data_IF_669455651637
#
_entry.id   IF_669455651637
#
_cell.length_a   1.000
_cell.length_b   1.000
_cell.length_c   1.000
_cell.angle_alpha   90.00
_cell.angle_beta   90.00
_cell.angle_gamma   90.00
#
_symmetry.space_group_name_H-M   'P 1'
#
loop_
_entity.id
_entity.type
_entity.pdbx_description
1 polymer ?
#
# COMPACT_ATOMS: atom_id res chain seq x y z
N UNK A 1 -55.47 13.79 -20.85
CA UNK A 1 -55.34 12.41 -20.42
C UNK A 1 -53.89 11.94 -20.69
N UNK A 2 -53.46 11.72 -22.02
CA UNK A 2 -52.26 11.03 -22.40
C UNK A 2 -51.02 11.26 -21.65
N UNK A 3 -50.46 13.05 -21.60
CA UNK A 3 -49.54 13.75 -21.47
C UNK A 3 -49.04 13.59 -19.70
N UNK A 4 -50.54 13.34 -18.89
CA UNK A 4 -50.40 13.13 -17.42
C UNK A 4 -50.19 12.34 -16.86
N UNK A 5 -50.55 10.98 -17.49
CA UNK A 5 -50.32 9.45 -17.36
C UNK A 5 -48.31 9.46 -17.29
N UNK A 6 -48.04 10.09 -18.46
CA UNK A 6 -47.06 9.72 -18.77
C UNK A 6 -45.82 10.61 -18.14
N UNK A 7 -46.58 11.54 -17.33
CA UNK A 7 -45.33 12.50 -16.38
C UNK A 7 -45.31 11.51 -14.39
N UNK A 8 -46.24 11.16 -14.72
CA UNK A 8 -46.43 10.10 -13.06
C UNK A 8 -45.82 9.01 -13.48
N UNK A 9 -45.62 8.20 -14.55
CA UNK A 9 -45.08 7.08 -14.70
C UNK A 9 -43.46 7.55 -14.32
N UNK A 10 -43.40 8.20 -15.00
CA UNK A 10 -41.67 8.91 -14.96
C UNK A 10 -41.43 9.65 -13.23
N UNK A 11 -42.55 9.98 -12.59
CA UNK A 11 -42.50 10.46 -11.37
C UNK A 11 -41.83 9.44 -10.20
N UNK A 12 -42.60 7.76 -10.76
CA UNK A 12 -42.36 6.92 -10.18
C UNK A 12 -41.16 6.24 -10.38
N UNK A 13 -41.13 6.27 -11.63
CA UNK A 13 -39.73 5.44 -11.73
C UNK A 13 -38.43 5.88 -10.83
N UNK A 14 -38.42 7.29 -10.94
CA UNK A 14 -37.34 7.94 -10.08
C UNK A 14 -37.75 8.37 -8.70
N UNK A 15 -39.04 8.03 -8.42
CA UNK A 15 -38.56 7.91 -6.64
C UNK A 15 -38.42 6.39 -6.56
N UNK A 16 -38.90 5.25 -7.88
CA UNK A 16 -38.10 3.78 -7.01
C UNK A 16 -36.88 3.71 -7.24
N UNK A 17 -36.24 4.58 -7.75
CA UNK A 17 -35.02 4.35 -8.69
C UNK A 17 -33.81 4.65 -7.19
N UNK A 18 -34.44 6.01 -6.69
CA UNK A 18 -34.06 6.79 -5.48
C UNK A 18 -33.89 6.05 -4.09
N UNK A 19 -35.30 4.97 -3.89
CA UNK A 19 -35.04 4.60 -2.69
C UNK A 19 -34.52 3.18 -2.60
N UNK A 20 -34.28 2.83 -4.13
CA UNK A 20 -33.47 1.32 -4.14
C UNK A 20 -32.41 1.68 -3.52
N UNK A 21 -31.44 2.81 -4.53
CA UNK A 21 -30.39 3.02 -4.29
C UNK A 21 -29.59 3.49 -2.91
N UNK A 22 -30.99 4.25 -2.31
CA UNK A 22 -30.50 4.41 -0.64
C UNK A 22 -30.29 3.23 0.10
N UNK A 23 -31.34 2.23 0.10
CA UNK A 23 -31.20 1.08 0.55
C UNK A 23 -30.11 0.02 0.29
N UNK A 24 -30.20 -0.21 -0.70
CA UNK A 24 -28.20 -0.65 -1.46
C UNK A 24 -26.93 0.08 -0.65
N UNK A 25 -26.89 1.13 -0.79
CA UNK A 25 -25.93 2.40 0.29
C UNK A 25 -25.89 2.16 1.66
N UNK A 26 -27.14 1.79 2.30
CA UNK A 26 -26.94 1.48 3.68
C UNK A 26 -26.60 -0.03 3.61
N UNK A 27 -27.00 -0.91 2.96
CA UNK A 27 -26.72 -2.08 2.87
C UNK A 27 -24.94 -2.43 2.76
N UNK A 28 -24.40 -1.73 2.16
CA UNK A 28 -22.90 -1.65 2.13
C UNK A 28 -22.39 -1.02 3.29
N UNK A 29 -22.99 -0.08 3.80
CA UNK A 29 -22.10 0.30 4.94
C UNK A 29 -22.73 -0.40 6.17
N UNK A 30 -23.24 -1.12 6.29
CA UNK A 30 -23.52 -2.18 6.93
C UNK A 30 -22.11 -3.15 7.23
N UNK A 31 -22.28 -3.61 5.92
CA UNK A 31 -21.61 -5.00 5.43
C UNK A 31 -19.94 -4.42 5.50
N UNK A 32 -19.32 -3.10 5.58
CA UNK A 32 -18.12 -2.52 5.87
C UNK A 32 -18.15 -2.17 7.60
N UNK A 33 -19.10 -1.87 8.23
CA UNK A 33 -19.04 -2.21 9.22
C UNK A 33 -18.93 -3.62 9.83
N UNK A 34 -19.95 -4.48 10.22
CA UNK A 34 -19.73 -5.78 10.22
C UNK A 34 -18.15 -6.50 9.85
N UNK A 35 -17.94 -5.66 8.61
CA UNK A 35 -16.31 -6.15 8.46
C UNK A 35 -15.68 -5.97 9.36
N UNK A 36 -15.43 -4.61 9.50
CA UNK A 36 -14.61 -3.95 10.66
C UNK A 36 -14.61 -4.57 12.25
N UNK A 37 -16.03 -4.93 12.45
CA UNK A 37 -16.00 -5.83 13.97
C UNK A 37 -15.44 -6.78 13.90
N UNK A 38 -15.80 -8.03 12.79
CA UNK A 38 -14.94 -9.30 12.71
C UNK A 38 -13.16 -9.09 12.80
N UNK A 39 -12.86 -8.43 11.91
CA UNK A 39 -11.45 -8.08 11.71
C UNK A 39 -11.01 -7.68 13.31
N UNK A 40 -11.55 -7.21 13.92
CA UNK A 40 -11.01 -6.54 15.02
C UNK A 40 -11.05 -7.73 16.36
N UNK A 41 -11.66 -8.67 15.68
CA UNK A 41 -11.78 -9.90 16.46
C UNK A 41 -10.82 -10.58 16.03
N UNK A 42 -10.36 -10.90 15.14
CA UNK A 42 -9.27 -12.14 14.45
C UNK A 42 -10.91 -12.80 13.53
N UNK A 43 -11.82 -12.69 12.90
CA UNK A 43 -12.52 -13.37 12.55
C UNK A 43 -13.17 -13.43 10.97
N UNK A 44 -11.46 -13.40 9.92
CA UNK A 44 -11.94 -12.50 8.65
C UNK A 44 -12.25 -13.29 8.30
N UNK A 45 -13.06 -14.71 8.15
CA UNK A 45 -13.53 -14.93 7.18
C UNK A 45 -14.86 -14.54 7.70
N UNK A 46 -15.75 -14.16 8.50
CA UNK A 46 -16.65 -13.71 9.29
C UNK A 46 -16.92 -12.32 8.09
N UNK A 47 -15.91 -11.71 8.54
CA UNK A 47 -15.95 -10.18 7.82
C UNK A 47 -15.94 -10.49 6.07
N UNK A 48 -14.65 -11.12 5.94
CA UNK A 48 -14.97 -11.61 4.25
C UNK A 48 -16.32 -11.78 3.91
N UNK A 49 -17.10 -12.53 4.47
CA UNK A 49 -18.63 -13.63 4.46
C UNK A 49 -19.54 -12.29 4.30
N UNK A 50 -19.36 -10.93 5.50
CA UNK A 50 -20.23 -9.80 5.68
C UNK A 50 -20.16 -9.02 3.85
N UNK A 51 -19.07 -8.85 3.55
CA UNK A 51 -18.80 -7.76 2.46
C UNK A 51 -19.42 -8.84 1.16
N UNK A 52 -19.36 -9.90 1.00
CA UNK A 52 -19.82 -10.88 -0.10
C UNK A 52 -21.09 -10.79 -0.02
N UNK A 53 -21.79 -10.56 0.78
CA UNK A 53 -23.22 -10.38 0.30
C UNK A 53 -23.57 -9.36 -0.29
N UNK A 54 -23.07 -8.00 -0.55
CA UNK A 54 -23.06 -6.85 -1.06
C UNK A 54 -22.32 -6.43 -2.12
N UNK A 55 -21.38 -7.93 -2.13
CA UNK A 55 -20.22 -7.93 -3.53
C UNK A 55 -20.48 -7.16 -4.74
N UNK A 56 -19.84 -6.14 -5.32
CA UNK A 56 -20.34 -6.00 -6.76
C UNK A 56 -18.65 -5.49 -7.23
N UNK A 57 -18.43 -6.25 -8.39
CA UNK A 57 -17.50 -6.20 -9.12
C UNK A 57 -16.63 -4.45 -9.51
N UNK A 58 -17.36 -4.27 -9.80
CA UNK A 58 -17.38 -2.76 -10.52
C UNK A 58 -17.40 -1.88 -9.31
N UNK A 59 -17.55 -1.86 -7.39
CA UNK A 59 -16.90 -1.21 -6.11
C UNK A 59 -15.43 -1.21 -6.33
N UNK A 60 -14.63 -0.48 -6.36
CA UNK A 60 -13.34 -0.04 -6.05
C UNK A 60 -12.74 -0.38 -4.32
N UNK A 61 -14.02 0.16 -3.64
CA UNK A 61 -13.75 0.19 -1.74
C UNK A 61 -13.71 -1.37 -1.45
N UNK A 62 -14.79 -1.83 -2.04
CA UNK A 62 -15.32 -3.70 -2.12
C UNK A 62 -14.06 -4.47 -2.34
N UNK A 63 -13.66 -4.34 -3.63
CA UNK A 63 -12.58 -4.95 -4.00
C UNK A 63 -11.11 -4.35 -3.20
N UNK A 64 -10.57 -3.65 -2.89
CA UNK A 64 -9.58 -2.85 -1.82
C UNK A 64 -9.99 -3.94 -0.82
N UNK A 65 -11.17 -3.79 0.65
CA UNK A 65 -11.52 -3.72 1.63
C UNK A 65 -11.11 -5.45 1.54
N UNK A 66 -12.10 -6.58 0.00
CA UNK A 66 -11.91 -7.76 0.05
C UNK A 66 -9.94 -8.18 0.04
N UNK A 67 -9.17 -7.30 -0.74
CA UNK A 67 -8.34 -7.38 -0.90
C UNK A 67 -7.21 -7.38 0.32
N UNK A 68 -7.14 -6.76 1.27
CA UNK A 68 -6.54 -6.81 2.38
C UNK A 68 -7.14 -7.88 3.67
N UNK A 69 -8.43 -8.19 3.62
CA UNK A 69 -8.73 -8.85 4.39
C UNK A 69 -8.77 -10.61 4.48
N UNK A 70 -8.43 -10.67 2.74
CA UNK A 70 -7.96 -11.86 2.10
C UNK A 70 -6.23 -12.13 2.94
N UNK A 71 -5.88 -10.86 2.46
CA UNK A 71 -4.02 -10.95 2.93
C UNK A 71 -4.16 -11.29 4.27
N UNK A 72 -4.82 -10.59 5.48
CA UNK A 72 -5.07 -11.37 6.58
C UNK A 72 -5.44 -12.24 7.10
N UNK A 73 -6.08 -13.03 6.37
CA UNK A 73 -6.92 -14.10 6.19
C UNK A 73 -5.52 -15.24 5.75
N UNK A 74 -4.28 -14.84 5.04
CA UNK A 74 -3.31 -15.91 4.44
C UNK A 74 -3.55 -16.02 2.93
N UNK A 75 -4.83 -15.54 3.00
CA UNK A 75 -5.22 -16.06 1.58
C UNK A 75 -4.52 -15.14 0.42
N UNK A 76 -3.88 -15.35 0.23
CA UNK A 76 -2.99 -14.05 -0.81
C UNK A 76 -3.22 -14.61 -2.36
N UNK A 77 -2.92 -15.57 -2.54
CA UNK A 77 -3.51 -15.51 -4.58
C UNK A 77 -4.70 -14.71 -4.58
N UNK A 78 -6.46 -14.92 -3.42
CA UNK A 78 -6.77 -14.50 -3.65
C UNK A 78 -7.17 -12.80 -3.05
N UNK A 79 -6.74 -12.65 -2.29
CA UNK A 79 -6.02 -10.99 -1.85
C UNK A 79 -5.63 -10.38 -3.48
N UNK A 80 -4.21 -10.88 -3.83
CA UNK A 80 -3.86 -10.55 -4.99
C UNK A 80 -4.79 -9.80 -6.28
N UNK A 81 -5.63 -10.86 -6.55
CA UNK A 81 -6.78 -11.00 -7.26
C UNK A 81 -8.05 -9.88 -6.95
N UNK A 82 -8.29 -9.78 -5.90
CA UNK A 82 -8.89 -8.26 -5.37
C UNK A 82 -8.50 -7.22 -5.47
N UNK A 83 -7.19 -7.15 -5.54
CA UNK A 83 -6.37 -5.51 -5.20
C UNK A 83 -6.18 -5.49 -6.62
N UNK A 84 -5.85 -6.69 -8.06
CA UNK A 84 -5.41 -6.43 -9.46
C UNK A 84 -7.04 -6.04 -10.01
N UNK A 85 -8.13 -6.42 -9.08
CA UNK A 85 -9.88 -5.86 -9.70
C UNK A 85 -9.86 -4.43 -9.28
N UNK A 86 -9.11 -4.19 -8.19
CA UNK A 86 -9.09 -2.27 -7.62
C UNK A 86 -8.07 -1.64 -8.62
N UNK A 87 -6.83 -2.25 -8.95
CA UNK A 87 -5.94 -1.13 -9.72
C UNK A 87 -6.24 -1.19 -11.20
N UNK A 88 -7.39 -2.56 -11.45
CA UNK A 88 -7.78 -1.94 -12.99
C UNK A 88 -9.16 -0.83 -13.41
N UNK A 89 -9.88 -1.04 -12.10
CA UNK A 89 -11.02 0.19 -11.59
C UNK A 89 -10.27 1.34 -11.53
N UNK A 90 -9.21 1.82 -11.12
CA UNK A 90 -8.63 3.27 -10.37
C UNK A 90 -6.57 2.83 -10.71
N UNK A 91 -6.30 2.82 -12.21
CA UNK A 91 -5.19 2.52 -12.39
C UNK A 91 -4.14 3.27 -11.79
N UNK A 92 -4.32 4.24 -11.65
CA UNK A 92 -3.66 5.11 -10.66
C UNK A 92 -3.07 5.23 -9.43
N UNK A 93 -4.32 4.26 -8.63
CA UNK A 93 -4.39 4.06 -7.61
C UNK A 93 -2.91 3.87 -6.58
N UNK A 94 -2.12 4.19 -6.38
CA UNK A 94 -1.14 4.15 -5.28
C UNK A 94 -1.43 3.59 -4.40
N UNK A 95 -2.89 3.38 -3.16
CA UNK A 95 -3.04 2.41 -2.51
C UNK A 95 -3.48 1.07 -2.31
N UNK A 96 -3.66 0.84 -3.88
CA UNK A 96 -4.44 -0.23 -4.15
C UNK A 96 -2.99 -1.01 -4.53
N UNK A 97 -2.31 -0.43 -5.25
CA UNK A 97 -0.83 -1.02 -5.63
C UNK A 97 0.16 -1.19 -4.53
N UNK A 98 0.10 -0.56 -3.12
CA UNK A 98 0.81 -0.93 -1.99
C UNK A 98 -0.02 -2.09 -1.24
N UNK A 99 -1.27 -1.82 -1.39
CA UNK A 99 -2.52 -3.12 -0.86
C UNK A 99 -1.77 -4.17 -1.79
N UNK A 100 -1.64 -4.33 -3.06
CA UNK A 100 -1.16 -5.79 -3.55
C UNK A 100 -0.03 -6.07 -3.15
N UNK A 101 1.32 -5.13 -2.89
CA UNK A 101 2.73 -5.78 -2.77
C UNK A 101 2.45 -6.88 -1.38
N UNK A 102 2.09 -6.57 -0.28
CA UNK A 102 1.76 -7.09 0.71
C UNK A 102 1.11 -8.95 0.43
N UNK A 103 0.84 -9.37 0.13
CA UNK A 103 0.24 -10.92 -0.55
C UNK A 103 0.99 -11.18 -1.60
N UNK A 104 1.38 -10.48 -2.52
CA UNK A 104 2.61 -10.77 -3.64
C UNK A 104 4.04 -11.15 -2.54
N UNK A 105 4.71 -10.23 -1.64
CA UNK A 105 5.78 -10.61 -1.17
C UNK A 105 5.52 -11.93 -0.23
N UNK A 106 4.20 -11.88 0.35
CA UNK A 106 4.16 -12.98 1.13
C UNK A 106 3.90 -14.69 0.60
N UNK A 107 3.60 -14.19 -0.91
CA UNK A 107 3.55 -15.74 -1.14
C UNK A 107 4.77 -15.75 -1.90
N UNK A 108 5.54 -14.74 -2.21
CA UNK A 108 6.85 -15.03 -2.38
C UNK A 108 7.36 -14.31 -3.88
N UNK A 109 6.23 -13.89 -4.72
CA UNK A 109 6.23 -13.32 -5.71
C UNK A 109 7.03 -11.82 -6.02
N UNK A 110 8.43 -11.64 -5.89
CA UNK A 110 9.24 -10.53 -5.54
C UNK A 110 9.16 -9.71 -6.99
N UNK A 111 9.11 -10.55 -8.24
CA UNK A 111 9.07 -9.71 -9.13
C UNK A 111 7.57 -9.04 -9.37
N UNK A 112 6.73 -9.64 -9.19
CA UNK A 112 5.58 -8.35 -9.04
C UNK A 112 5.88 -7.48 -7.71
N UNK A 113 6.07 -7.62 -6.79
CA UNK A 113 6.22 -7.06 -5.94
C UNK A 113 6.95 -5.56 -6.61
N UNK A 114 8.64 -5.68 -7.31
CA UNK A 114 8.74 -4.94 -8.24
C UNK A 114 8.27 -3.78 -9.03
N UNK A 115 7.45 -4.65 -9.61
CA UNK A 115 6.70 -4.46 -10.67
C UNK A 115 6.01 -3.29 -10.20
N UNK A 116 5.28 -3.40 -9.30
CA UNK A 116 4.25 -2.91 -8.64
C UNK A 116 4.65 -1.34 -8.08
N UNK A 117 6.26 -1.61 -7.13
CA UNK A 117 6.58 -0.04 -6.88
C UNK A 117 7.38 0.62 -7.92
N UNK A 118 7.21 0.50 -8.95
CA UNK A 118 7.89 0.92 -10.40
C UNK A 118 6.92 1.18 -11.10
N UNK A 119 5.18 1.50 -10.91
CA UNK A 119 4.44 1.46 -11.36
C UNK A 119 3.89 2.77 -10.31
N UNK A 120 4.36 2.52 -9.16
CA UNK A 120 3.84 3.61 -8.28
C UNK A 120 5.21 4.82 -8.21
N UNK A 121 6.23 4.02 -8.72
CA UNK A 121 7.27 5.23 -8.74
C UNK A 121 6.88 6.37 -10.63
N UNK A 122 6.25 5.67 -11.47
CA UNK A 122 6.13 6.06 -12.90
C UNK A 122 5.11 7.10 -12.04
N UNK A 123 4.10 6.78 -11.26
CA UNK A 123 3.01 7.87 -10.93
C UNK A 123 3.29 8.74 -9.94
N UNK A 124 4.32 8.34 -8.98
CA UNK A 124 4.98 9.40 -8.15
C UNK A 124 5.99 9.07 -7.77
N UNK A 125 7.09 9.56 -8.45
CA UNK A 125 8.36 9.91 -8.48
C UNK A 125 8.71 9.71 -7.26
N UNK A 126 8.13 10.48 -6.02
CA UNK A 126 9.05 11.19 -4.97
C UNK A 126 8.34 10.17 -3.85
N UNK A 127 7.19 9.16 -4.32
CA UNK A 127 6.80 8.19 -3.18
C UNK A 127 7.83 7.51 -2.29
N UNK A 128 7.88 8.43 -0.90
CA UNK A 128 8.60 7.58 -0.08
C UNK A 128 8.94 6.33 0.10
N UNK A 129 7.77 5.66 0.66
CA UNK A 129 7.43 4.58 1.13
C UNK A 129 7.64 3.60 -0.29
N UNK A 130 7.71 3.48 -1.70
CA UNK A 130 8.34 2.87 -2.97
C UNK A 130 9.50 3.37 -3.27
N UNK A 131 10.41 4.27 -2.68
CA UNK A 131 11.70 4.88 -3.32
C UNK A 131 12.47 3.97 -1.75
N UNK A 132 12.18 3.90 -0.59
CA UNK A 132 12.89 3.05 0.51
C UNK A 132 12.22 1.62 0.38
N UNK A 133 11.57 1.18 -0.31
CA UNK A 133 11.37 -0.82 -0.21
C UNK A 133 12.30 -0.94 -1.26
N UNK A 134 12.35 0.14 -2.84
CA UNK A 134 13.39 -0.81 -4.24
C UNK A 134 14.69 -0.47 -3.27
N UNK A 135 14.73 1.03 -3.07
CA UNK A 135 15.71 1.13 -2.11
C UNK A 135 16.55 -0.14 -1.21
N UNK A 136 15.57 -0.41 -0.76
CA UNK A 136 15.74 -2.13 0.46
C UNK A 136 16.61 -3.29 -0.52
N UNK A 137 15.79 -3.41 -1.14
CA UNK A 137 15.44 -4.81 -2.59
C UNK A 137 16.50 -4.35 -3.38
N UNK A 138 17.56 -3.40 -3.23
CA UNK A 138 18.50 -3.15 -4.53
C UNK A 138 19.66 -3.46 -3.09
N UNK A 139 19.53 -2.90 -2.31
CA UNK A 139 20.86 -3.65 -1.42
C UNK A 139 20.92 -4.54 -0.88
N UNK A 140 19.95 -5.64 -0.55
CA UNK A 140 19.84 -6.68 -0.59
C UNK A 140 20.26 -7.20 -1.43
N UNK A 141 19.99 -7.05 -2.99
CA UNK A 141 20.68 -7.80 -4.06
C UNK A 141 22.25 -7.37 -4.62
N UNK A 142 22.71 -6.67 -3.47
CA UNK A 142 24.23 -5.88 -3.07
C UNK A 142 24.21 -4.91 -4.40
N UNK A 143 23.15 -4.64 -5.45
CA UNK A 143 23.58 -3.36 -6.43
C UNK A 143 23.30 -2.06 -5.09
N UNK A 144 23.97 -1.72 -4.47
CA UNK A 144 24.18 -0.04 -3.97
C UNK A 144 24.21 0.56 -4.73
N UNK A 145 24.71 0.79 -5.79
CA UNK A 145 24.80 1.68 -6.99
C UNK A 145 23.07 2.56 -7.51
N UNK A 146 22.51 1.22 -7.64
CA UNK A 146 21.04 1.69 -7.60
C UNK A 146 19.90 1.91 -5.94
N UNK A 147 20.87 1.36 -4.91
CA UNK A 147 19.67 1.43 -3.96
C UNK A 147 19.97 2.70 -3.26
N UNK A 148 21.55 3.32 -3.99
CA UNK A 148 21.90 4.76 -2.99
C UNK A 148 21.03 5.83 -3.95
N UNK A 149 20.49 5.52 -5.52
CA UNK A 149 19.46 6.37 -5.65
C UNK A 149 18.26 6.55 -5.32
N UNK A 150 17.63 5.77 -4.59
CA UNK A 150 16.27 5.29 -4.15
C UNK A 150 16.63 5.98 -2.55
N UNK A 151 17.26 5.35 -1.47
CA UNK A 151 17.95 6.07 -0.54
C UNK A 151 17.77 7.51 -0.60
N UNK A 152 18.29 7.84 -1.23
CA UNK A 152 18.83 9.51 -1.98
C UNK A 152 17.88 10.69 -1.87
N UNK A 153 16.85 9.79 -2.57
CA UNK A 153 15.60 10.51 -3.16
C UNK A 153 14.78 10.75 -1.38
N UNK A 154 14.54 9.56 -0.68
CA UNK A 154 14.25 9.66 0.62
C UNK A 154 14.97 10.48 1.62
N UNK A 155 15.86 10.23 1.78
CA UNK A 155 16.89 11.42 2.72
C UNK A 155 16.33 12.62 2.28
N UNK A 156 16.51 13.19 0.58
CA UNK A 156 16.16 14.25 0.40
C UNK A 156 15.16 15.45 0.97
N UNK A 157 13.90 13.91 0.74
CA UNK A 157 12.64 14.60 1.01
C UNK A 157 12.18 14.81 2.89
N UNK A 158 13.14 13.47 2.97
CA UNK A 158 13.03 13.23 4.99
C UNK A 158 14.02 13.51 5.44
N UNK A 159 15.13 14.53 5.50
CA UNK A 159 16.50 14.56 6.02
C UNK A 159 16.38 14.07 7.51
N UNK A 160 16.01 13.71 8.17
CA UNK A 160 15.85 13.10 9.79
C UNK A 160 15.05 11.77 9.66
N UNK A 161 14.72 11.05 9.08
CA UNK A 161 14.18 9.70 8.68
C UNK A 161 15.15 8.80 9.12
N UNK A 162 14.96 8.06 10.37
CA UNK A 162 15.68 6.90 11.23
C UNK A 162 15.65 5.95 10.01
N UNK A 163 15.01 5.35 9.29
CA UNK A 163 15.50 4.06 8.48
C UNK A 163 16.04 4.79 6.76
N UNK A 164 15.49 5.93 6.62
CA UNK A 164 16.20 6.37 5.91
C UNK A 164 17.70 6.90 5.78
N UNK A 165 17.89 7.19 7.26
CA UNK A 165 19.44 7.74 6.99
C UNK A 165 20.18 6.47 7.13
N UNK A 166 19.78 5.65 7.97
CA UNK A 166 20.19 4.11 8.36
C UNK A 166 20.86 3.53 7.11
N UNK A 167 19.32 3.31 6.07
CA UNK A 167 19.83 2.53 5.19
C UNK A 167 20.90 3.07 3.88
N UNK A 168 20.96 4.23 4.20
CA UNK A 168 21.49 4.97 2.89
C UNK A 168 22.82 5.78 3.94
N UNK A 169 22.96 5.43 4.80
CA UNK A 169 24.73 5.18 5.65
C UNK A 169 25.25 4.22 5.30
N UNK A 170 24.51 3.19 5.77
CA UNK A 170 24.94 1.86 4.82
C UNK A 170 25.62 1.55 3.49
N UNK A 171 24.47 2.12 2.32
CA UNK A 171 24.63 1.98 1.11
C UNK A 171 26.19 2.97 1.00
N UNK A 172 26.25 4.21 1.61
CA UNK A 172 27.14 4.72 1.38
C UNK A 172 28.87 4.12 1.98
N UNK A 173 29.14 3.18 2.94
CA UNK A 173 29.69 2.58 3.39
C UNK A 173 30.18 1.72 2.32
N UNK A 174 28.74 0.45 1.89
CA UNK A 174 29.55 -0.58 0.80
C UNK A 174 29.95 -0.10 -0.65
N UNK A 175 29.74 1.61 -0.54
CA UNK A 175 30.02 2.23 -2.00
C UNK A 175 31.50 2.52 -1.70
N UNK A 176 32.16 2.85 -0.49
CA UNK A 176 33.50 3.10 -0.44
C UNK A 176 33.31 5.12 0.26
N UNK A 177 31.57 5.39 0.38
CA UNK A 177 31.61 6.84 0.45
C UNK A 177 31.61 6.97 2.08
N UNK A 178 33.05 6.24 2.57
CA UNK A 178 33.18 6.44 3.94
C UNK A 178 32.64 7.61 4.48
N UNK A 179 33.33 8.98 4.34
CA UNK A 179 32.51 10.60 5.28
C UNK A 179 31.25 10.57 4.77
N UNK A 180 30.81 10.34 3.65
CA UNK A 180 29.27 10.37 3.53
C UNK A 180 28.59 9.73 4.52
N UNK A 181 28.93 8.33 4.45
CA UNK A 181 28.56 7.27 5.40
C UNK A 181 28.72 7.54 6.78
N UNK A 182 29.78 8.12 7.44
CA UNK A 182 30.21 9.07 8.84
C UNK A 182 28.95 9.67 9.17
N UNK A 183 28.92 10.51 8.57
CA UNK A 183 27.90 11.55 8.72
C UNK A 183 26.54 11.37 8.81
N UNK A 184 26.18 10.09 8.12
CA UNK A 184 24.99 9.67 8.23
C UNK A 184 24.68 8.78 9.34
N UNK A 185 25.77 8.09 9.90
CA UNK A 185 25.41 7.23 11.32
C UNK A 185 25.53 8.30 12.07
N UNK A 186 26.17 9.48 12.19
CA UNK A 186 26.36 10.46 13.49
C UNK A 186 24.87 11.18 13.44
N UNK A 187 23.89 11.08 12.60
CA UNK A 187 22.58 11.59 12.01
C UNK A 187 21.68 10.55 12.76
N UNK A 188 21.95 9.06 12.20
CA UNK A 188 21.04 8.23 13.11
C UNK A 188 21.85 8.26 14.77
N UNK A 189 22.37 8.54 15.19
CA UNK A 189 22.82 8.54 16.51
C UNK A 189 22.18 9.84 17.14
N UNK A 190 22.07 10.84 16.34
CA UNK A 190 21.29 11.98 16.90
C UNK A 190 19.74 11.71 17.02
N UNK A 191 19.24 10.65 16.56
CA UNK A 191 17.71 10.13 16.87
C UNK A 191 17.53 8.98 17.38
N UNK A 192 18.31 8.12 17.61
CA UNK A 192 18.90 6.82 18.34
C UNK A 192 20.02 6.80 19.07
N UNK A 193 20.33 7.65 20.53
CA UNK A 193 20.96 7.53 21.10
C UNK A 193 21.59 6.01 21.75
N UNK A 194 23.02 5.53 21.19
CA UNK A 194 23.14 4.61 21.28
C UNK A 194 23.17 2.71 20.47
N UNK A 195 22.04 3.45 18.93
CA UNK A 195 21.99 2.73 18.06
C UNK A 195 22.85 2.07 17.67
N UNK A 196 22.84 0.37 18.20
CA UNK A 196 24.08 -0.33 17.87
C UNK A 196 24.28 -0.26 16.31
N UNK A 197 23.53 -0.55 14.86
CA UNK A 197 23.77 -0.58 13.81
C UNK A 197 24.70 0.85 13.06
N UNK A 198 24.37 1.89 14.11
CA UNK A 198 25.16 3.24 13.32
C UNK A 198 26.33 2.82 14.13
N UNK A 199 26.52 2.74 15.77
CA UNK A 199 27.80 2.23 16.25
C UNK A 199 28.50 1.42 15.73
N UNK A 200 28.28 0.28 14.93
CA UNK A 200 29.15 -0.67 14.47
C UNK A 200 29.29 0.00 12.70
N UNK A 201 28.61 0.92 11.96
CA UNK A 201 28.67 1.52 11.10
C UNK A 201 30.49 2.36 11.23
N UNK A 202 30.26 2.98 12.04
CA UNK A 202 31.04 3.94 12.85
C UNK A 202 32.53 3.48 13.15
N UNK A 203 32.35 2.16 13.11
CA UNK A 203 33.64 1.59 14.22
C UNK A 203 34.28 0.61 12.61
N UNK A 204 33.55 0.28 11.77
CA UNK A 204 34.31 -0.09 10.75
C UNK A 204 35.11 0.86 9.52
N UNK A 205 34.46 1.88 10.05
CA UNK A 205 35.12 3.37 9.45
C UNK A 205 36.50 3.89 9.87
N UNK A 206 37.51 3.65 9.06
CA UNK A 206 39.12 3.85 9.78
C UNK A 206 39.21 5.11 9.39
#
# INVERSE_FOLDING_TARGET
>A
MKTTIKLMISAILLLGTASIAKAQDNSVGEAFTQSYYYEKVGNYSSAIASLKKVYDVSSYELNLRLGWLNYSAGLYKESMNYYQLAINLMPVSIEARLGYVYPAAAFGNMTEVINQYTKILEIDPQNSTANYRMGYIYYDKKDYATAYKYFEKVVNLYPFTYDGLLMFAWTNFQLGKTREAQVLFNKVLLLSPGDKSAMEGLSLIK
#
